data_IF_993519882883
#
_entry.id   IF_993519882883
#
_cell.length_a   1.000
_cell.length_b   1.000
_cell.length_c   1.000
_cell.angle_alpha   90.00
_cell.angle_beta   90.00
_cell.angle_gamma   90.00
#
_symmetry.space_group_name_H-M   'P 1'
#
loop_
_entity.id
_entity.type
_entity.pdbx_description
1 polymer ?
#
# COMPACT_ATOMS: atom_id res chain seq x y z
N UNK A 1 -3.60 -21.12 -27.48
CA UNK A 1 -1.92 -20.92 -27.17
C UNK A 1 -1.14 -19.95 -27.08
N UNK A 2 -1.84 -19.49 -25.97
CA UNK A 2 -0.47 -18.20 -25.46
C UNK A 2 -0.28 -19.10 -23.62
N UNK A 3 0.40 -20.19 -24.02
CA UNK A 3 0.99 -20.59 -22.95
C UNK A 3 2.46 -19.93 -22.51
N UNK A 4 2.61 -19.59 -21.32
CA UNK A 4 3.75 -18.92 -20.59
C UNK A 4 4.81 -18.55 -20.94
N UNK A 5 4.69 -17.09 -21.22
CA UNK A 5 5.73 -15.79 -21.23
C UNK A 5 5.08 -15.48 -19.25
N UNK A 6 6.39 -16.05 -18.72
CA UNK A 6 6.41 -15.58 -16.92
C UNK A 6 6.57 -14.16 -17.41
N UNK A 7 5.58 -13.64 -16.62
CA UNK A 7 6.17 -11.73 -17.10
C UNK A 7 7.73 -11.57 -16.32
N UNK A 8 8.55 -10.62 -16.46
CA UNK A 8 9.66 -10.74 -16.27
C UNK A 8 9.13 -9.45 -15.06
N UNK A 9 9.82 -9.90 -13.92
CA UNK A 9 9.52 -9.13 -12.53
C UNK A 9 10.41 -8.32 -12.36
N UNK A 10 10.79 -6.84 -11.64
CA UNK A 10 11.22 -6.30 -10.85
C UNK A 10 10.31 -6.10 -9.59
N UNK A 11 11.22 -6.14 -8.65
CA UNK A 11 10.58 -5.77 -7.17
C UNK A 11 11.69 -4.53 -6.59
N UNK A 12 10.72 -4.03 -5.47
CA UNK A 12 11.26 -2.97 -4.93
C UNK A 12 11.03 -2.81 -3.79
N UNK A 13 11.40 -3.09 -2.36
CA UNK A 13 11.42 -3.07 -1.10
C UNK A 13 11.29 -1.82 -0.53
N UNK A 14 10.82 -1.13 0.56
CA UNK A 14 10.73 0.37 0.95
C UNK A 14 10.74 -0.73 2.30
N UNK A 15 11.36 0.19 3.31
CA UNK A 15 11.40 -0.04 4.69
C UNK A 15 12.31 1.40 5.70
N UNK A 16 11.87 1.10 7.10
CA UNK A 16 12.44 2.50 7.61
C UNK A 16 14.46 2.03 7.92
N UNK A 17 14.40 0.82 8.39
CA UNK A 17 15.94 0.55 9.18
C UNK A 17 16.19 -0.79 8.27
N UNK A 18 15.47 -2.17 8.08
CA UNK A 18 15.61 -3.17 7.86
C UNK A 18 14.53 -4.04 7.11
N UNK A 19 14.92 -4.74 6.00
CA UNK A 19 13.87 -5.46 5.07
C UNK A 19 14.80 -6.51 4.78
N UNK A 20 14.25 -8.13 4.48
CA UNK A 20 14.59 -9.34 3.98
C UNK A 20 13.80 -9.85 2.60
N UNK A 21 13.38 -9.30 2.58
CA UNK A 21 12.60 -9.99 1.32
C UNK A 21 13.01 -9.63 0.13
N UNK A 22 13.61 -8.65 -0.49
CA UNK A 22 14.65 -8.63 -1.58
C UNK A 22 15.43 -9.82 -1.60
N UNK A 23 16.36 -10.02 -0.19
CA UNK A 23 17.24 -11.14 -0.71
C UNK A 23 16.79 -12.33 -0.44
N UNK A 24 15.67 -12.69 -0.10
CA UNK A 24 14.85 -13.98 0.14
C UNK A 24 14.35 -13.95 -1.56
N UNK A 25 13.76 -13.16 -2.44
CA UNK A 25 12.76 -13.00 -3.42
C UNK A 25 14.19 -13.41 -4.93
N UNK A 26 15.25 -12.81 -4.44
CA UNK A 26 16.38 -12.76 -5.59
C UNK A 26 16.80 -13.77 -5.61
N UNK A 27 16.81 -14.60 -4.40
CA UNK A 27 17.58 -16.12 -3.88
C UNK A 27 16.66 -17.49 -4.48
N UNK A 28 15.32 -16.68 -4.14
CA UNK A 28 14.14 -18.38 -4.30
C UNK A 28 13.93 -17.89 -5.89
N UNK A 29 13.84 -17.16 -6.44
CA UNK A 29 13.50 -16.87 -7.85
C UNK A 29 14.10 -15.85 -8.57
N UNK A 30 15.06 -16.06 -8.57
CA UNK A 30 15.86 -15.10 -9.40
C UNK A 30 15.72 -13.53 -9.99
N UNK A 31 14.96 -12.92 -9.06
CA UNK A 31 13.87 -11.98 -9.61
C UNK A 31 14.88 -10.51 -9.81
N UNK A 32 15.24 -9.43 -10.24
CA UNK A 32 16.03 -8.23 -10.04
C UNK A 32 15.08 -7.26 -8.90
N UNK A 33 16.00 -7.52 -7.67
CA UNK A 33 15.68 -6.62 -6.44
C UNK A 33 16.30 -5.15 -6.18
N UNK A 34 15.43 -4.32 -5.78
CA UNK A 34 16.12 -3.08 -5.32
C UNK A 34 15.29 -2.78 -3.91
N UNK A 35 16.63 -3.03 -2.89
CA UNK A 35 16.04 -2.15 -1.03
C UNK A 35 16.47 -0.71 -1.14
N UNK A 36 15.03 -0.11 -0.47
CA UNK A 36 15.79 1.20 0.20
C UNK A 36 14.89 1.51 1.82
N UNK A 37 16.08 2.10 2.63
CA UNK A 37 15.72 2.48 3.78
C UNK A 37 15.27 4.07 3.67
N UNK A 38 14.49 4.14 4.49
CA UNK A 38 13.64 5.67 3.95
C UNK A 38 14.50 6.83 5.50
N UNK A 39 15.48 5.53 6.64
CA UNK A 39 15.50 6.79 7.36
C UNK A 39 14.65 7.33 8.07
N UNK A 40 15.01 8.68 8.63
CA UNK A 40 13.99 9.91 9.53
C UNK A 40 12.78 10.41 8.44
N UNK A 41 12.47 9.97 6.91
CA UNK A 41 12.06 10.23 6.02
C UNK A 41 10.71 9.02 6.61
N UNK A 42 9.35 9.44 6.37
CA UNK A 42 8.18 8.38 6.68
C UNK A 42 8.09 7.52 5.59
N UNK A 43 8.57 5.93 5.83
CA UNK A 43 8.58 5.25 4.61
C UNK A 43 8.10 5.10 3.32
N UNK A 44 6.36 5.81 3.05
CA UNK A 44 5.63 5.56 1.91
C UNK A 44 6.37 7.23 1.66
N UNK A 45 6.47 8.38 2.18
CA UNK A 45 7.24 9.32 1.13
C UNK A 45 8.48 9.19 0.45
N UNK A 46 9.25 8.31 1.38
CA UNK A 46 10.11 7.81 0.50
C UNK A 46 9.91 7.02 -0.59
N UNK A 47 8.80 6.40 -0.57
CA UNK A 47 8.37 5.26 -1.52
C UNK A 47 8.08 6.58 -2.90
N UNK A 48 6.68 7.46 -2.38
CA UNK A 48 6.24 8.43 -3.47
C UNK A 48 7.73 8.81 -4.07
N UNK A 49 8.83 9.06 -3.52
CA UNK A 49 10.27 10.09 -3.82
C UNK A 49 10.80 9.38 -5.11
N UNK A 50 10.94 8.18 -4.72
CA UNK A 50 11.91 7.00 -5.81
C UNK A 50 10.79 6.36 -6.64
N UNK A 51 9.69 6.42 -6.64
CA UNK A 51 8.81 5.83 -7.50
C UNK A 51 9.23 5.84 -8.59
N UNK A 52 9.60 6.88 -9.57
CA UNK A 52 10.12 7.53 -10.72
C UNK A 52 11.12 6.73 -10.73
N UNK A 53 11.95 7.07 -10.37
CA UNK A 53 13.34 6.20 -10.33
C UNK A 53 13.34 4.72 -10.73
N UNK A 54 12.37 4.18 -9.48
CA UNK A 54 11.76 2.42 -9.53
C UNK A 54 11.30 2.01 -10.95
N UNK A 55 10.69 2.86 -11.91
CA UNK A 55 9.82 2.88 -13.05
C UNK A 55 11.39 2.28 -14.03
N UNK A 56 12.15 3.96 -14.01
CA UNK A 56 13.51 3.40 -14.79
C UNK A 56 13.78 2.35 -14.93
N UNK A 57 14.43 2.17 -13.64
CA UNK A 57 14.92 1.14 -13.28
C UNK A 57 14.45 -0.25 -13.37
N UNK A 58 13.12 -0.39 -13.21
CA UNK A 58 12.51 -1.74 -13.96
C UNK A 58 12.20 -1.56 -15.70
N UNK A 59 12.16 -0.34 -16.30
CA UNK A 59 12.26 -0.67 -17.88
C UNK A 59 14.12 -0.98 -18.03
N UNK A 60 15.12 -0.43 -17.72
CA UNK A 60 16.24 -0.70 -17.71
C UNK A 60 16.31 -2.41 -17.42
N UNK A 61 16.03 -3.36 -16.96
CA UNK A 61 15.63 -4.62 -16.03
C UNK A 61 14.97 -5.22 -17.51
N UNK A 62 14.18 -4.16 -18.52
CA UNK A 62 12.97 -5.09 -19.36
C UNK A 62 12.29 -5.40 -18.80
N UNK A 63 11.47 -5.16 -17.59
CA UNK A 63 10.76 -6.13 -16.81
C UNK A 63 9.11 -5.30 -16.94
N UNK A 64 8.17 -6.48 -17.44
CA UNK A 64 6.77 -6.31 -17.86
C UNK A 64 5.96 -5.75 -16.36
N UNK A 65 6.75 -5.93 -15.17
CA UNK A 65 5.88 -5.77 -14.01
C UNK A 65 7.09 -5.87 -12.81
N UNK A 66 6.94 -3.99 -12.01
CA UNK A 66 7.16 -3.93 -11.23
C UNK A 66 6.52 -3.55 -9.90
N UNK A 67 6.73 -4.46 -9.07
CA UNK A 67 6.27 -4.49 -7.55
C UNK A 67 7.01 -3.93 -6.79
N UNK A 68 5.96 -2.79 -5.95
CA UNK A 68 7.02 -1.62 -5.04
C UNK A 68 5.78 -2.49 -4.01
N UNK A 69 6.79 -2.83 -2.77
CA UNK A 69 6.55 -2.71 -1.04
C UNK A 69 6.86 -2.17 -0.41
N UNK A 70 5.80 -1.48 0.53
CA UNK A 70 5.75 -0.43 1.35
C UNK A 70 6.40 -0.87 2.43
N UNK A 71 6.64 -0.48 3.36
CA UNK A 71 6.77 -0.77 4.68
C UNK A 71 5.43 -1.31 5.83
N UNK A 72 4.41 -0.92 5.32
CA UNK A 72 3.01 -1.15 5.66
C UNK A 72 2.79 -0.17 7.45
N UNK A 73 3.64 0.88 7.46
CA UNK A 73 3.66 0.97 8.72
C UNK A 73 2.71 2.95 8.82
N UNK A 74 2.47 3.44 7.88
CA UNK A 74 2.01 4.61 7.56
C UNK A 74 0.26 4.25 7.11
N UNK A 75 -0.35 4.43 8.03
CA UNK A 75 -1.44 4.26 7.32
C UNK A 75 -2.70 5.67 6.80
N UNK A 76 -1.84 7.01 6.44
CA UNK A 76 -2.25 8.20 5.85
C UNK A 76 -1.50 8.47 4.67
N UNK A 77 -0.28 7.95 4.18
CA UNK A 77 0.30 8.34 3.28
C UNK A 77 -0.21 7.71 2.13
N UNK A 78 -0.27 6.96 2.13
CA UNK A 78 -1.02 5.43 1.35
C UNK A 78 -0.68 5.92 -0.06
N UNK A 79 0.32 5.59 -0.46
CA UNK A 79 0.92 5.96 -2.20
C UNK A 79 0.66 5.35 -3.33
N UNK A 80 -0.70 5.20 -3.63
CA UNK A 80 -1.33 4.55 -4.24
C UNK A 80 -1.38 5.69 -5.39
N UNK A 81 -1.08 5.48 -6.88
CA UNK A 81 -1.15 6.11 -7.93
C UNK A 81 -2.20 6.01 -9.31
N UNK A 82 -2.40 7.22 -9.77
CA UNK A 82 -3.17 7.21 -10.76
C UNK A 82 -3.37 6.29 -11.72
N UNK A 83 -2.03 5.24 -11.72
CA UNK A 83 -2.12 4.48 -12.63
C UNK A 83 -1.53 2.85 -11.70
N UNK A 84 -1.10 2.02 -12.62
CA UNK A 84 -1.05 0.78 -12.03
C UNK A 84 -2.08 0.26 -11.08
N UNK A 85 -1.64 -1.07 -10.16
CA UNK A 85 -2.92 -1.10 -9.30
C UNK A 85 -2.37 -1.11 -8.15
N UNK A 86 -3.10 -0.34 -6.85
CA UNK A 86 -2.76 -0.08 -5.29
C UNK A 86 -3.58 -1.52 -4.69
N UNK A 87 -2.71 -2.05 -3.98
CA UNK A 87 -3.68 -2.92 -3.59
C UNK A 87 -3.22 -2.67 -1.85
N UNK A 88 -4.21 -2.93 -1.22
CA UNK A 88 -4.42 -2.92 0.29
C UNK A 88 -4.35 -4.39 0.78
N UNK A 89 -3.07 -5.08 1.54
CA UNK A 89 -3.43 -6.21 1.62
C UNK A 89 -3.48 -6.56 3.50
N UNK A 90 -4.68 -6.71 3.84
CA UNK A 90 -5.06 -6.68 5.04
C UNK A 90 -5.25 -8.19 5.83
N UNK A 91 -4.53 -8.51 7.26
CA UNK A 91 -4.79 -9.90 7.51
C UNK A 91 -6.08 -10.03 8.52
N UNK A 92 -6.55 -11.19 8.16
CA UNK A 92 -7.90 -11.45 8.80
C UNK A 92 -8.03 -11.51 10.36
N UNK A 93 -6.52 -11.85 10.87
CA UNK A 93 -6.26 -11.85 12.32
C UNK A 93 -5.70 -10.64 13.23
N UNK A 94 -6.14 -9.43 11.91
CA UNK A 94 -5.75 -7.95 12.66
C UNK A 94 -5.93 -7.23 13.72
N UNK A 95 -7.44 -8.11 14.09
CA UNK A 95 -8.89 -7.63 14.70
C UNK A 95 -10.04 -7.02 13.85
N UNK A 96 -11.21 -7.40 13.76
CA UNK A 96 -12.28 -6.88 13.25
C UNK A 96 -12.53 -5.55 12.89
N UNK A 97 -11.88 -4.52 13.69
CA UNK A 97 -11.78 -3.09 13.75
C UNK A 97 -10.86 -2.68 12.65
N UNK A 98 -9.77 -3.54 12.41
CA UNK A 98 -8.84 -2.90 11.94
C UNK A 98 -8.79 -2.00 10.62
N UNK A 99 -10.22 -2.65 9.49
CA UNK A 99 -10.69 -1.69 8.14
C UNK A 99 -10.69 -0.28 8.89
N UNK A 100 -11.25 -0.52 9.85
CA UNK A 100 -12.01 1.02 9.91
C UNK A 100 -10.26 2.79 10.63
N UNK A 101 -9.91 1.62 10.87
CA UNK A 101 -8.51 2.44 10.86
C UNK A 101 -7.75 2.66 9.88
N UNK A 102 -7.76 1.87 9.12
CA UNK A 102 -6.82 1.90 8.07
C UNK A 102 -7.61 2.43 6.85
N UNK A 103 -8.57 3.23 6.89
CA UNK A 103 -9.62 4.36 6.12
C UNK A 103 -8.68 4.79 5.11
N UNK A 104 -7.79 6.05 4.98
CA UNK A 104 -6.94 6.59 4.34
C UNK A 104 -6.69 5.50 3.14
N UNK A 105 -6.00 4.15 3.68
CA UNK A 105 -5.29 2.58 2.69
C UNK A 105 -6.12 2.45 1.88
N UNK A 106 -7.58 1.93 2.81
CA UNK A 106 -8.56 1.20 1.87
C UNK A 106 -9.85 2.14 1.05
N UNK A 107 -9.18 3.24 1.41
CA UNK A 107 -10.11 4.36 0.57
C UNK A 107 -9.67 4.25 -1.11
N UNK A 108 -8.31 4.49 -0.58
CA UNK A 108 -7.80 4.89 -1.75
C UNK A 108 -7.17 3.63 -2.75
N UNK A 109 -6.76 2.53 -2.15
CA UNK A 109 -6.65 1.37 -3.13
C UNK A 109 -7.67 1.10 -3.90
N UNK A 110 -7.23 0.18 -4.81
CA UNK A 110 -8.19 -0.71 -6.25
C UNK A 110 -9.08 -1.60 -5.46
N UNK A 111 -8.25 -2.41 -4.59
CA UNK A 111 -8.30 -3.61 -4.23
C UNK A 111 -7.85 -4.04 -2.84
N UNK A 112 -8.33 -4.76 -2.37
CA UNK A 112 -8.42 -5.57 -1.15
C UNK A 112 -8.02 -7.13 -0.89
N UNK A 113 -6.54 -7.23 -0.69
CA UNK A 113 -6.11 -8.76 -0.51
C UNK A 113 -6.40 -9.01 1.06
N UNK A 114 -7.45 -9.89 1.74
CA UNK A 114 -7.38 -10.42 2.91
C UNK A 114 -6.88 -11.82 2.82
N UNK A 115 -6.06 -11.94 3.60
CA UNK A 115 -4.67 -13.27 3.55
C UNK A 115 -5.77 -13.64 5.16
N UNK A 116 -5.20 -14.92 5.60
CA UNK A 116 -4.92 -15.66 6.74
C UNK A 116 -6.82 -15.99 6.95
N UNK A 117 -7.83 -16.12 6.19
CA UNK A 117 -8.93 -16.16 6.55
C UNK A 117 -9.67 -17.65 6.80
N UNK A 118 -8.17 -18.39 6.68
CA UNK A 118 -8.37 -19.68 7.33
C UNK A 118 -8.13 -19.95 9.07
N UNK A 119 -7.76 -18.81 9.80
CA UNK A 119 -7.22 -18.88 10.95
C UNK A 119 -9.04 -18.55 11.83
N UNK A 120 -9.87 -17.58 11.45
CA UNK A 120 -10.81 -16.48 11.65
C UNK A 120 -12.42 -17.86 11.14
N UNK A 121 -13.01 -17.41 11.90
CA UNK A 121 -14.46 -17.63 11.65
C UNK A 121 -15.07 -17.10 10.49
N UNK A 122 -16.11 -17.80 10.08
CA UNK A 122 -16.82 -17.82 8.62
C UNK A 122 -17.66 -16.44 9.05
N UNK A 123 -18.21 -15.94 10.14
CA UNK A 123 -19.05 -14.87 11.03
C UNK A 123 -18.16 -13.51 11.19
N UNK A 124 -16.90 -13.84 11.50
CA UNK A 124 -15.77 -12.83 11.58
C UNK A 124 -14.90 -12.11 10.42
N UNK A 125 -15.04 -13.34 9.57
CA UNK A 125 -14.60 -12.87 8.11
C UNK A 125 -15.64 -11.91 7.33
N UNK A 126 -16.98 -12.44 7.52
CA UNK A 126 -18.35 -11.62 6.88
C UNK A 126 -18.17 -10.33 7.96
N UNK A 127 -17.60 -10.19 8.78
CA UNK A 127 -17.71 -8.56 9.60
C UNK A 127 -16.85 -8.20 8.98
N UNK A 128 -15.94 -8.51 9.07
CA UNK A 128 -14.30 -8.09 8.61
C UNK A 128 -14.64 -7.68 6.91
N UNK A 129 -14.96 -8.18 6.23
CA UNK A 129 -15.48 -7.70 4.62
C UNK A 129 -16.82 -6.56 4.95
N UNK A 130 -17.56 -6.82 5.90
CA UNK A 130 -18.62 -5.64 5.88
C UNK A 130 -18.29 -3.96 6.41
N UNK A 131 -16.72 -4.37 7.17
CA UNK A 131 -15.80 -3.20 7.66
C UNK A 131 -15.02 -2.93 6.54
N UNK A 132 -14.62 -3.69 5.68
CA UNK A 132 -13.77 -2.96 4.71
C UNK A 132 -14.81 -2.21 3.47
N UNK A 133 -15.69 -2.61 3.28
CA UNK A 133 -17.12 -1.97 2.92
C UNK A 133 -17.74 -0.59 3.31
N UNK A 134 -17.49 -0.64 4.45
CA UNK A 134 -18.23 1.02 5.46
C UNK A 134 -17.19 1.66 4.77
N UNK A 135 -15.68 1.27 5.06
CA UNK A 135 -14.70 2.30 4.53
C UNK A 135 -14.79 2.77 3.36
N UNK A 136 -14.92 2.03 2.25
CA UNK A 136 -15.19 2.04 0.53
C UNK A 136 -15.94 0.98 0.13
N UNK A 137 -16.96 1.23 -0.41
CA UNK A 137 -18.32 0.24 -0.97
C UNK A 137 -17.94 -0.07 -2.34
N UNK A 138 -17.06 0.41 -2.93
CA UNK A 138 -16.39 0.47 -4.55
C UNK A 138 -15.28 -0.39 -4.70
N UNK A 139 -14.56 -0.75 -3.10
CA UNK A 139 -13.42 -2.11 -3.26
C UNK A 139 -13.44 -3.61 -3.62
N UNK A 140 -13.28 -3.74 -4.48
CA UNK A 140 -12.73 -5.29 -4.66
C UNK A 140 -12.52 -6.10 -3.51
N UNK A 141 -12.69 -7.16 -3.22
CA UNK A 141 -12.44 -7.87 -1.85
C UNK A 141 -11.65 -9.57 -2.38
N UNK A 142 -10.19 -9.53 -2.43
CA UNK A 142 -9.88 -11.12 -2.94
C UNK A 142 -9.60 -11.91 -1.62
N UNK A 143 -10.24 -12.51 -0.67
CA UNK A 143 -10.03 -13.12 0.45
C UNK A 143 -8.95 -14.50 -0.32
N UNK A 144 -8.10 -14.67 0.80
CA UNK A 144 -7.05 -15.50 0.50
C UNK A 144 -6.56 -16.59 1.38
N UNK A 145 -6.20 -17.95 1.59
CA UNK A 145 -4.97 -18.77 2.71
C UNK A 145 -3.82 -18.45 1.59
N UNK A 146 -2.84 -17.75 1.92
CA UNK A 146 -1.66 -17.55 0.88
C UNK A 146 -1.06 -18.69 1.25
N UNK A 147 -1.05 -19.56 1.99
CA UNK A 147 -0.16 -20.80 1.99
C UNK A 147 -0.55 -22.01 0.69
N UNK A 148 -2.36 -21.89 0.60
CA UNK A 148 -2.87 -22.90 -0.30
C UNK A 148 -3.28 -22.13 -1.39
N UNK A 149 -2.75 -20.56 -1.70
CA UNK A 149 -2.91 -20.08 -2.85
C UNK A 149 -4.39 -19.75 -3.24
N UNK A 150 -5.43 -19.29 -2.59
CA UNK A 150 -7.05 -19.95 -2.18
C UNK A 150 -6.89 -18.21 -3.41
N UNK A 151 -8.13 -18.41 -3.92
CA UNK A 151 -8.46 -16.82 -4.58
C UNK A 151 -7.32 -16.36 -5.53
N UNK A 152 -6.28 -16.56 -5.14
CA UNK A 152 -4.73 -16.14 -6.01
C UNK A 152 -5.01 -15.81 -7.82
N UNK A 153 -5.53 -17.04 -8.13
CA UNK A 153 -6.00 -16.59 -9.72
C UNK A 153 -7.28 -15.65 -9.84
N UNK A 154 -7.73 -14.94 -8.81
CA UNK A 154 -8.62 -13.60 -9.13
C UNK A 154 -7.39 -12.57 -9.40
N UNK A 155 -6.49 -12.17 -8.32
CA UNK A 155 -5.37 -11.08 -8.67
C UNK A 155 -4.88 -11.54 -9.82
N UNK A 156 -4.58 -12.96 -10.24
CA UNK A 156 -3.45 -13.02 -11.14
C UNK A 156 -4.04 -12.40 -12.64
N UNK A 157 -5.38 -12.82 -12.58
CA UNK A 157 -6.29 -12.26 -13.78
C UNK A 157 -6.60 -10.75 -14.20
N UNK A 158 -6.71 -10.04 -12.94
CA UNK A 158 -6.26 -8.50 -12.55
C UNK A 158 -5.22 -7.46 -13.38
N UNK A 159 -4.01 -8.33 -12.37
CA UNK A 159 -2.55 -8.40 -13.19
C UNK A 159 -2.35 -8.50 -14.49
N UNK A 160 -2.73 -9.68 -14.97
CA UNK A 160 -3.02 -9.85 -16.62
C UNK A 160 -3.46 -8.79 -17.15
N UNK A 161 -4.63 -8.03 -17.13
CA UNK A 161 -5.21 -7.39 -17.37
C UNK A 161 -5.12 -5.47 -17.53
N UNK A 162 -3.49 -5.12 -16.49
CA UNK A 162 -3.07 -4.20 -16.35
C UNK A 162 -2.99 -3.42 -17.40
N UNK A 163 -2.59 -2.10 -17.86
CA UNK A 163 -2.47 -1.43 -18.70
C UNK A 163 -1.41 -1.13 -18.25
N UNK A 164 -0.15 -0.73 -19.56
CA UNK A 164 1.44 -0.13 -19.28
C UNK A 164 0.88 1.51 -18.78
N UNK A 165 2.22 1.54 -17.90
CA UNK A 165 2.37 2.99 -17.23
C UNK A 165 3.05 3.89 -18.07
N UNK A 166 2.32 4.99 -17.81
CA UNK A 166 3.19 6.42 -18.33
C UNK A 166 3.57 7.17 -17.47
N UNK A 167 5.32 6.82 -16.49
CA UNK A 167 5.79 7.54 -15.57
C UNK A 167 5.79 9.00 -15.91
N UNK A 168 5.50 10.17 -16.70
CA UNK A 168 5.55 11.14 -16.63
C UNK A 168 4.11 11.88 -16.12
N UNK A 169 3.16 10.91 -16.87
CA UNK A 169 1.79 11.16 -16.30
C UNK A 169 1.05 10.58 -14.89
N UNK A 170 1.86 9.84 -13.84
CA UNK A 170 1.61 9.38 -13.32
C UNK A 170 1.45 10.12 -11.53
N UNK A 171 0.38 10.24 -11.23
CA UNK A 171 -0.25 11.07 -10.08
C UNK A 171 -0.37 10.73 -8.84
N UNK A 172 -0.21 10.78 -7.82
CA UNK A 172 -1.31 10.17 -6.17
C UNK A 172 -2.68 10.58 -6.20
N UNK A 173 -3.58 9.64 -5.90
CA UNK A 173 -4.64 9.15 -5.75
C UNK A 173 -5.06 10.31 -4.55
N UNK A 174 -4.16 10.43 -3.41
CA UNK A 174 -4.80 11.40 -2.80
C UNK A 174 -3.19 12.28 -2.14
N UNK A 175 -4.00 13.14 -1.85
CA UNK A 175 -2.88 14.11 -0.59
C UNK A 175 -2.35 13.72 -0.08
N UNK A 176 -0.95 13.60 0.13
CA UNK A 176 -0.24 13.11 1.20
C UNK A 176 0.27 14.86 2.20
N UNK A 177 0.44 13.97 3.34
CA UNK A 177 0.11 15.06 4.75
C UNK A 177 1.52 15.70 4.72
N UNK A 178 1.96 16.20 3.87
CA UNK A 178 3.59 17.15 4.12
C UNK A 178 3.25 18.37 4.41
N UNK A 179 4.26 19.19 5.22
CA UNK A 179 3.63 20.69 5.48
C UNK A 179 2.63 21.12 5.74
N UNK A 180 1.69 19.79 6.41
CA UNK A 180 -0.12 20.50 6.63
C UNK A 180 0.29 21.06 7.71
N UNK A 181 1.32 20.91 8.99
CA UNK A 181 1.50 21.53 10.13
C UNK A 181 2.94 21.68 10.61
N UNK A 182 2.79 22.22 11.60
CA UNK A 182 4.67 22.65 12.21
C UNK A 182 5.09 21.32 12.51
N UNK A 183 4.15 20.24 12.96
CA UNK A 183 4.94 18.53 12.94
C UNK A 183 5.88 18.32 11.88
N UNK A 184 5.18 18.53 11.02
CA UNK A 184 5.71 18.02 9.58
C UNK A 184 7.23 18.38 9.14
N UNK A 185 7.35 20.07 9.56
CA UNK A 185 8.64 20.48 9.46
C UNK A 185 9.98 20.10 10.27
N UNK A 186 9.67 19.48 11.38
CA UNK A 186 10.47 19.13 12.79
C UNK A 186 10.12 19.94 13.87
N UNK A 187 8.84 20.79 14.05
CA UNK A 187 8.66 21.52 15.54
C UNK A 187 8.32 20.42 16.40
N UNK A 188 9.01 20.36 17.73
CA UNK A 188 9.41 19.80 18.51
C UNK A 188 8.50 19.73 19.89
N UNK A 189 7.96 21.31 20.08
CA UNK A 189 7.19 21.87 21.26
C UNK A 189 5.70 21.09 21.07
N UNK A 190 5.02 20.50 22.43
CA UNK A 190 3.66 20.18 22.48
C UNK A 190 2.63 21.01 22.75
N UNK A 191 1.35 20.51 22.06
CA UNK A 191 0.56 21.24 22.29
C UNK A 191 0.45 22.21 21.39
N UNK A 192 -0.89 21.77 20.90
CA UNK A 192 -1.71 22.90 19.66
C UNK A 192 -1.37 24.36 19.56
N UNK A 193 -1.05 24.66 20.77
CA UNK A 193 -1.03 26.32 20.95
C UNK A 193 0.50 26.70 20.67
N UNK A 194 1.15 25.84 20.39
CA UNK A 194 3.12 26.21 19.94
C UNK A 194 2.69 25.65 18.47
N UNK A 195 1.62 25.36 17.81
CA UNK A 195 1.48 24.66 16.15
C UNK A 195 0.41 25.85 15.38
N UNK A 196 1.10 26.44 13.86
CA UNK A 196 0.31 26.64 13.22
C UNK A 196 -0.10 25.59 11.73
N UNK A 197 -1.66 26.01 10.84
CA UNK A 197 -1.71 25.01 10.09
C UNK A 197 -2.88 24.09 9.99
N UNK A 198 -3.12 23.08 10.23
CA UNK A 198 -4.55 22.05 9.97
C UNK A 198 -3.63 21.73 12.05
N UNK A 199 -4.66 22.54 12.55
CA UNK A 199 -4.68 22.21 13.58
C UNK A 199 -6.00 21.48 14.52
N UNK A 200 -5.45 19.81 15.45
CA UNK A 200 -6.38 19.56 15.91
C UNK A 200 -6.52 19.70 17.18
N UNK A 201 -7.71 20.04 18.04
CA UNK A 201 -7.87 20.34 19.79
C UNK A 201 -8.43 18.89 19.92
N UNK A 202 -7.95 18.81 20.92
CA UNK A 202 -8.70 16.94 22.01
C UNK A 202 -10.42 17.27 21.92
N UNK A 203 -11.02 18.37 21.99
CA UNK A 203 -11.78 18.40 22.16
C UNK A 203 -12.75 18.68 20.84
N UNK A 204 -11.97 19.03 19.89
CA UNK A 204 -12.77 18.91 18.29
C UNK A 204 -12.11 17.40 17.51
N UNK A 205 -11.54 16.61 18.07
CA UNK A 205 -10.86 15.84 16.93
C UNK A 205 -12.31 14.63 17.24
N UNK A 206 -12.65 14.25 15.50
CA UNK A 206 -13.50 13.71 15.05
C UNK A 206 -12.75 12.41 14.01
N UNK A 207 -13.24 11.21 14.14
CA UNK A 207 -12.67 10.27 13.31
C UNK A 207 -13.11 10.02 12.24
N UNK A 208 -13.31 11.76 11.58
CA UNK A 208 -13.50 11.86 9.93
C UNK A 208 -12.28 12.11 9.10
N UNK A 209 -11.67 10.52 8.22
CA UNK A 209 -10.74 11.37 7.45
C UNK A 209 -11.74 11.35 5.74
N UNK A 210 -11.42 12.70 5.42
CA UNK A 210 -11.67 13.34 4.17
C UNK A 210 -11.10 13.01 2.24
N UNK A 211 -9.39 12.59 2.60
CA UNK A 211 -8.89 11.97 1.56
C UNK A 211 -9.23 13.49 0.54
N UNK A 212 -9.72 14.49 0.40
CA UNK A 212 -9.54 14.87 -0.93
C UNK A 212 -8.60 16.36 -0.10
#
# INVERSE_FOLDING_TARGET
NKSKNKNKVSYLKIDVVRAFEDEELKKEFGIPTKKIYSGDLCPDHAGIMVLRDAVVWAEENESDLLIVESAGLCMRCSPYTTQGLGIVVLSAISGTNTPLKMGPMITLADLAVVTKIDLISQAEREVFREKIKEVNGNIDIIETNTLQGTGMRYLMRIVDSLSDIDKEKMMLKGEPPLGVCTICIGKKDIGWQNHFGVIRRLKDADYLYRGD
#
